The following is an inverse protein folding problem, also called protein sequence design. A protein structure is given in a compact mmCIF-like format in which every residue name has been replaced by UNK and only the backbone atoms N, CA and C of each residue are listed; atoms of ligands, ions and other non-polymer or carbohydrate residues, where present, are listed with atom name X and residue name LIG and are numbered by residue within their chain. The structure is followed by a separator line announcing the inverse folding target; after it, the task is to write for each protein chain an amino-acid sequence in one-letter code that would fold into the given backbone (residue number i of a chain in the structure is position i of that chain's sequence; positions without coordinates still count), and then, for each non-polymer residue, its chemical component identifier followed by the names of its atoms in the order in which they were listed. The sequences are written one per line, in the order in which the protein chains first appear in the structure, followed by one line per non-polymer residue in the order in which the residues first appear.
data_IF_209229801216
#
_entry.id   IF_209229801216
#
_cell.length_a   1.000
_cell.length_b   1.000
_cell.length_c   1.000
_cell.angle_alpha   90.00
_cell.angle_beta   90.00
_cell.angle_gamma   90.00
#
_symmetry.space_group_name_H-M   'P 1'
#
loop_
_entity.id
_entity.type
_entity.pdbx_description
1 polymer ?
#
# COMPACT_ATOMS: atom_id res chain seq x y z
N UNK A 1 16.04 -2.67 2.66
CA UNK A 1 14.90 -2.87 1.74
C UNK A 1 14.65 -2.13 0.18
N UNK A 2 14.73 -1.12 0.23
CA UNK A 2 14.46 -0.40 -1.15
C UNK A 2 15.96 -1.24 -2.19
N UNK A 3 16.93 -1.33 -2.13
CA UNK A 3 17.68 -1.87 -3.40
C UNK A 3 17.31 -2.96 -3.72
N UNK A 4 16.41 -4.02 -3.25
CA UNK A 4 15.68 -5.01 -3.84
C UNK A 4 14.80 -5.00 -4.95
N UNK A 5 14.14 -3.32 -5.11
CA UNK A 5 12.88 -3.03 -5.87
C UNK A 5 13.54 -2.11 -6.83
N UNK A 6 15.22 -2.08 -6.79
CA UNK A 6 15.53 -0.85 -7.71
C UNK A 6 15.33 -1.25 -9.26
N UNK A 7 14.94 -0.58 -10.42
CA UNK A 7 14.49 -0.66 -11.36
C UNK A 7 13.66 -2.29 -11.69
N UNK A 8 12.74 -2.58 -10.17
CA UNK A 8 11.66 -3.24 -10.46
C UNK A 8 10.58 -2.63 -11.68
N UNK A 9 9.05 -3.21 -11.74
CA UNK A 9 8.24 -3.23 -12.00
C UNK A 9 7.27 -2.42 -10.69
N UNK A 10 6.34 -1.72 -11.27
CA UNK A 10 5.38 -1.28 -10.02
C UNK A 10 4.49 -0.76 -10.70
N UNK A 11 3.13 -0.68 -10.30
CA UNK A 11 1.45 -0.27 -10.71
C UNK A 11 0.98 0.23 -9.48
N UNK A 12 0.83 1.35 -9.74
CA UNK A 12 -0.64 2.56 -8.62
C UNK A 12 -2.04 2.29 -9.21
N UNK A 13 -2.61 1.78 -8.25
CA UNK A 13 -4.34 1.62 -8.15
C UNK A 13 -4.62 3.09 -7.62
N UNK A 14 -5.53 3.31 -7.88
CA UNK A 14 -6.47 4.74 -7.37
C UNK A 14 -7.96 3.91 -7.34
N UNK A 15 -8.51 3.76 -6.25
CA UNK A 15 -10.13 3.15 -5.71
C UNK A 15 -10.35 4.79 -5.92
N UNK A 16 -11.46 5.23 -6.45
CA UNK A 16 -12.46 5.83 -5.98
C UNK A 16 -13.53 5.38 -4.89
N UNK A 17 -14.06 6.93 -4.51
CA UNK A 17 -14.93 6.25 -3.64
C UNK A 17 -16.37 5.66 -3.75
N UNK A 18 -16.31 5.20 -4.81
CA UNK A 18 -17.23 3.95 -5.66
C UNK A 18 -17.12 2.69 -5.62
N UNK A 19 -15.85 2.86 -5.58
CA UNK A 19 -15.10 1.08 -5.99
C UNK A 19 -15.04 0.40 -4.60
N UNK A 20 -15.06 -0.80 -4.80
CA UNK A 20 -14.79 -1.95 -3.95
C UNK A 20 -13.59 -1.47 -3.05
N UNK A 21 -13.58 -1.11 -1.74
CA UNK A 21 -12.42 -0.99 -1.03
C UNK A 21 -11.73 -2.09 -0.13
N UNK A 22 -11.78 -3.05 -0.58
CA UNK A 22 -11.16 -4.16 -0.08
C UNK A 22 -9.84 -4.71 -1.57
N UNK A 23 -8.52 -4.50 -0.85
CA UNK A 23 -7.64 -4.97 -1.29
C UNK A 23 -7.26 -6.32 -1.24
N UNK A 24 -6.99 -6.87 -2.20
CA UNK A 24 -7.03 -8.47 -2.07
C UNK A 24 -5.28 -8.82 -2.80
N UNK A 25 -4.62 -10.54 -2.30
CA UNK A 25 -3.61 -10.54 -2.96
C UNK A 25 -3.43 -10.81 -4.39
N UNK A 26 -2.42 -10.21 -4.86
CA UNK A 26 -2.68 -10.50 -6.71
C UNK A 26 -2.23 -12.40 -6.96
N UNK A 27 -1.38 -12.63 -5.80
CA UNK A 27 -1.01 -13.82 -5.76
C UNK A 27 -0.87 -14.47 -4.23
N UNK A 28 -0.25 -16.03 -4.47
CA UNK A 28 -0.09 -16.42 -3.29
C UNK A 28 0.99 -16.01 -2.50
N UNK A 29 1.70 -15.69 -1.40
CA UNK A 29 2.51 -15.25 -0.36
C UNK A 29 2.62 -15.33 0.61
N UNK A 30 3.74 -15.56 1.28
CA UNK A 30 4.04 -15.18 2.83
C UNK A 30 4.49 -13.93 3.49
N UNK A 31 3.64 -13.42 4.36
CA UNK A 31 3.68 -12.14 4.95
C UNK A 31 5.35 -12.31 5.34
N UNK A 32 6.10 -11.28 5.23
CA UNK A 32 7.32 -11.10 6.23
C UNK A 32 7.59 -10.35 6.71
N UNK A 33 6.79 -8.89 6.28
CA UNK A 33 6.90 -7.30 7.26
C UNK A 33 5.92 -6.58 6.89
N UNK A 34 5.65 -5.76 7.98
CA UNK A 34 4.25 -5.38 8.00
C UNK A 34 5.04 -3.71 8.54
N UNK A 35 4.65 -2.60 8.24
CA UNK A 35 5.66 -1.16 8.37
C UNK A 35 4.60 -0.33 7.71
N UNK A 36 4.03 0.20 9.58
CA UNK A 36 3.33 1.17 9.32
C UNK A 36 3.83 2.58 9.41
N UNK A 37 3.56 3.53 8.17
CA UNK A 37 4.57 5.14 8.19
C UNK A 37 3.48 6.07 8.41
N UNK A 38 3.36 6.37 9.83
CA UNK A 38 2.88 8.00 9.69
C UNK A 38 3.21 8.77 8.50
N UNK A 39 1.97 9.94 8.52
CA UNK A 39 2.54 10.93 7.55
C UNK A 39 1.31 11.83 7.46
N UNK A 40 1.28 12.60 6.12
CA UNK A 40 0.12 13.86 5.63
C UNK A 40 -1.00 12.88 5.55
N UNK A 41 -2.34 13.25 5.45
CA UNK A 41 -3.35 12.69 4.69
C UNK A 41 -3.97 14.24 3.42
N UNK A 42 -2.88 13.99 2.14
CA UNK A 42 -3.57 14.77 1.20
C UNK A 42 -4.55 13.67 0.59
N UNK A 43 -5.69 14.48 0.14
CA UNK A 43 -6.66 14.09 -1.11
C UNK A 43 -6.01 13.30 -2.33
N UNK A 44 -6.15 11.98 -2.56
CA UNK A 44 -5.42 11.12 -3.80
C UNK A 44 -6.75 11.16 -4.71
N UNK A 45 -6.48 12.56 -5.67
CA UNK A 45 -6.92 12.32 -6.96
C UNK A 45 -6.39 12.93 -8.07
N UNK A 46 -6.49 12.43 -9.60
CA UNK A 46 -5.62 12.79 -10.56
C UNK A 46 -4.98 13.81 -10.67
N UNK A 47 -5.58 15.05 -10.20
CA UNK A 47 -4.90 16.58 -10.02
C UNK A 47 -3.69 16.32 -8.75
N UNK A 48 -4.81 15.42 -7.59
CA UNK A 48 -3.39 16.18 -6.53
C UNK A 48 -2.37 14.86 -6.65
N UNK A 49 -2.14 14.06 -7.29
CA UNK A 49 -1.28 13.06 -7.97
C UNK A 49 -0.68 13.51 -9.09
N UNK A 50 -0.77 14.36 -10.05
CA UNK A 50 0.15 15.29 -10.87
C UNK A 50 0.85 16.24 -10.17
N UNK A 51 0.37 17.12 -9.25
CA UNK A 51 0.72 18.51 -8.87
C UNK A 51 1.18 18.49 -7.35
N UNK A 52 0.99 17.71 -6.93
CA UNK A 52 1.59 17.44 -5.26
C UNK A 52 3.13 16.56 -4.89
N UNK A 53 3.74 17.13 -5.16
CA UNK A 53 5.15 16.26 -5.14
C UNK A 53 5.96 15.50 -4.36
N UNK A 54 5.89 14.22 -4.21
CA UNK A 54 6.36 12.79 -3.40
C UNK A 54 4.96 12.79 -2.62
N UNK A 55 3.74 12.90 -3.27
CA UNK A 55 2.08 12.22 -2.52
C UNK A 55 2.05 11.03 -1.79
N UNK A 56 2.40 10.26 -2.27
CA UNK A 56 2.40 8.85 -1.49
C UNK A 56 3.45 8.36 -0.75
N UNK A 57 4.47 9.23 -1.15
CA UNK A 57 5.60 9.15 0.08
C UNK A 57 5.78 10.03 1.60
N UNK A 58 4.53 10.90 1.25
CA UNK A 58 4.27 11.88 2.59
C UNK A 58 2.68 11.54 2.78
N UNK A 59 1.95 11.00 2.20
CA UNK A 59 0.85 9.87 3.17
C UNK A 59 1.14 9.20 3.59
N UNK A 60 0.17 9.06 5.07
CA UNK A 60 -0.21 7.91 5.60
C UNK A 60 -0.26 6.76 4.77
N UNK A 61 1.04 5.54 5.32
CA UNK A 61 1.00 4.45 5.23
C UNK A 61 1.06 3.10 5.69
N UNK A 62 0.71 1.72 5.09
CA UNK A 62 1.35 0.41 5.11
C UNK A 62 1.57 -0.21 4.18
N UNK A 63 3.38 -0.47 4.39
CA UNK A 63 3.77 -1.47 3.65
C UNK A 63 3.74 -2.55 4.03
N UNK A 64 3.49 -3.44 3.32
CA UNK A 64 3.64 -4.98 3.03
C UNK A 64 4.29 -5.92 2.67
N UNK A 65 4.97 -6.14 3.14
CA UNK A 65 6.39 -7.42 2.37
C UNK A 65 5.97 -8.99 2.45
N UNK A 66 5.81 -9.37 0.99
CA UNK A 66 6.16 -10.63 1.16
C UNK A 66 6.76 -11.76 0.43
N UNK A 67 7.00 -12.83 1.15
CA UNK A 67 7.52 -13.62 -0.21
C UNK A 67 6.63 -14.18 -1.18
N UNK A 68 7.12 -14.50 -2.03
CA UNK A 68 6.01 -15.43 -3.32
C UNK A 68 6.69 -16.09 -4.09
N UNK A 69 6.06 -16.96 -5.37
CA UNK A 69 6.58 -17.54 -5.86
C UNK A 69 7.78 -16.55 -7.22
N UNK A 70 7.57 -15.67 -7.62
CA UNK A 70 7.88 -14.84 -8.16
C UNK A 70 8.80 -13.49 -7.44
N UNK A 71 9.25 -13.89 -6.42
CA UNK A 71 10.45 -12.92 -5.74
C UNK A 71 9.84 -12.32 -5.05
N UNK A 72 10.69 -11.27 -3.97
CA UNK A 72 10.23 -10.45 -3.11
C UNK A 72 8.73 -9.70 -3.83
N UNK A 73 7.95 -9.16 -3.07
CA UNK A 73 6.79 -8.48 -3.38
C UNK A 73 6.02 -7.29 -2.56
N UNK A 74 5.73 -6.14 -2.92
CA UNK A 74 5.30 -5.30 -1.67
C UNK A 74 4.06 -4.42 -2.23
N UNK A 75 3.22 -5.18 -1.42
CA UNK A 75 1.79 -4.25 -1.74
C UNK A 75 1.54 -3.15 -0.40
N UNK A 76 1.77 -1.67 -0.71
CA UNK A 76 1.44 -0.25 -0.18
C UNK A 76 -0.27 0.03 0.04
N UNK A 77 -0.75 0.03 0.95
CA UNK A 77 -1.91 0.98 0.85
C UNK A 77 -1.38 2.41 1.66
N UNK A 78 -2.07 3.13 0.70
CA UNK A 78 -2.10 4.62 1.10
C UNK A 78 -2.83 5.60 1.57
N UNK A 79 -3.29 6.23 2.36
CA UNK A 79 -4.18 6.95 2.93
C UNK A 79 -4.74 8.06 1.98
N UNK A 80 -5.31 8.73 2.41
CA UNK A 80 -6.54 9.42 1.88
C UNK A 80 -7.32 10.35 2.86
N UNK A 81 -7.54 11.63 2.96
CA UNK A 81 -8.07 12.89 3.58
C UNK A 81 -9.76 12.22 3.64
N UNK A 82 -9.93 11.26 2.87
CA UNK A 82 -11.36 10.72 3.36
C UNK A 82 -11.68 9.19 3.58
N UNK A 83 -9.89 8.92 3.13
CA UNK A 83 -10.49 6.91 3.41
C UNK A 83 -9.34 6.84 4.86
N UNK A 84 -9.74 7.65 6.17
CA UNK A 84 -9.06 7.32 6.98
C UNK A 84 -9.23 6.07 7.68
N UNK A 85 -10.36 5.58 7.17
CA UNK A 85 -10.75 3.75 7.66
C UNK A 85 -9.64 2.69 7.64
N UNK A 86 -8.72 3.05 6.83
CA UNK A 86 -7.45 1.84 6.30
C UNK A 86 -6.71 1.63 7.69
N UNK A 87 -6.14 2.99 8.32
CA UNK A 87 -5.45 2.78 9.01
C UNK A 87 -5.93 2.81 10.62
N UNK A 88 -7.55 3.05 10.99
CA UNK A 88 -8.14 3.11 12.05
C UNK A 88 -9.11 1.67 12.45
N UNK A 89 -9.24 1.00 11.44
CA UNK A 89 -9.81 -0.30 11.28
C UNK A 89 -9.06 -1.32 11.65
N UNK A 90 -7.74 -1.25 11.62
CA UNK A 90 -6.72 -2.32 11.58
C UNK A 90 -6.76 -2.80 9.85
N UNK A 91 -5.57 -2.86 9.03
CA UNK A 91 -5.26 -3.70 8.22
C UNK A 91 -4.81 -5.18 8.64
N UNK A 92 -6.08 -6.40 8.41
CA UNK A 92 -6.16 -7.29 8.72
C UNK A 92 -5.88 -8.17 7.94
N UNK A 93 -4.53 -9.27 7.79
CA UNK A 93 -4.15 -10.17 7.15
C UNK A 93 -4.78 -11.36 7.39
N UNK A 94 -5.28 -11.81 6.64
CA UNK A 94 -5.80 -13.19 7.33
C UNK A 94 -4.83 -14.59 6.26
N UNK A 95 -4.03 -14.38 6.25
CA UNK A 95 -2.98 -15.05 5.20
C UNK A 95 -2.14 -15.66 6.24
N UNK A 96 -1.22 -16.53 6.28
CA UNK A 96 -0.38 -17.66 6.57
C UNK A 96 1.02 -16.04 7.41
N UNK A 97 1.23 -16.32 8.54
CA UNK A 97 2.57 -15.56 8.74
C UNK A 97 3.66 -16.67 9.45
N UNK A 98 5.28 -16.34 8.79
CA UNK A 98 6.15 -16.67 9.33
C UNK A 98 6.23 -16.09 10.94
N UNK A 99 6.72 -17.05 11.81
CA UNK A 99 6.70 -17.06 13.31
C UNK A 99 8.18 -16.74 13.15
#
# INVERSE_FOLDING_TARGET
MADQFRHGQFITTYLSPRDYHRVHMPCDGLLKEMIYVPGDLFSVNPLTAANVPNLFARNERIICLFDTQFGPMIQILVGATDCRGVFENGLVWHGNTTT
#
